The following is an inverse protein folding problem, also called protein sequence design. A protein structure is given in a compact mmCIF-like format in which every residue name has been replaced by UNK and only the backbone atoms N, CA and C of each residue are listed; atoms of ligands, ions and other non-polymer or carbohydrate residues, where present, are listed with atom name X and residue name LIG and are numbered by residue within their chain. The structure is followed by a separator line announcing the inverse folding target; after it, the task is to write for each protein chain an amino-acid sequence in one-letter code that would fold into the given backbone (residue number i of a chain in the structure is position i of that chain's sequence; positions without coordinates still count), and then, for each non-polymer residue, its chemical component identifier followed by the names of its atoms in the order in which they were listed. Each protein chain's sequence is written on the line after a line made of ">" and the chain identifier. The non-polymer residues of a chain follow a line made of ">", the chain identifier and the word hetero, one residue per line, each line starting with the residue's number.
data_IF_193644582829
#
_entry.id   IF_193644582829
#
_cell.length_a   1.000
_cell.length_b   1.000
_cell.length_c   1.000
_cell.angle_alpha   90.00
_cell.angle_beta   90.00
_cell.angle_gamma   90.00
#
_symmetry.space_group_name_H-M   'P 1'
#
loop_
_entity.id
_entity.type
_entity.pdbx_description
1 polymer ?
#
# COMPACT_ATOMS: atom_id res chain seq x y z
N UNK A 1 5.56 -29.95 89.93
CA UNK A 1 4.57 -29.59 88.72
C UNK A 1 5.47 -28.54 87.93
N UNK A 2 6.04 -27.45 88.22
CA UNK A 2 6.27 -25.96 87.39
C UNK A 2 7.31 -26.67 86.37
N UNK A 3 8.53 -27.30 86.55
CA UNK A 3 9.50 -28.17 85.55
C UNK A 3 8.36 -28.98 84.15
N UNK A 4 7.73 -29.84 84.44
CA UNK A 4 7.30 -30.31 83.68
C UNK A 4 6.05 -29.32 82.45
N UNK A 5 5.48 -28.00 82.95
CA UNK A 5 5.14 -26.84 82.05
C UNK A 5 5.87 -26.67 81.11
N UNK A 6 7.06 -26.33 81.45
CA UNK A 6 8.03 -25.81 81.08
C UNK A 6 8.88 -26.55 79.65
N UNK A 7 8.51 -27.51 79.85
CA UNK A 7 9.01 -29.15 78.91
C UNK A 7 7.84 -29.09 77.60
N UNK A 8 6.92 -28.83 78.41
CA UNK A 8 5.32 -28.65 77.09
C UNK A 8 5.54 -27.90 76.57
N UNK A 9 5.77 -26.60 76.74
CA UNK A 9 6.11 -25.23 76.39
C UNK A 9 7.12 -25.24 75.33
N UNK A 10 8.38 -25.74 75.66
CA UNK A 10 9.33 -25.89 74.83
C UNK A 10 9.25 -26.47 73.70
N UNK A 11 8.42 -27.82 73.64
CA UNK A 11 7.89 -28.59 72.67
C UNK A 11 6.80 -27.84 71.53
N UNK A 12 6.29 -27.26 71.89
CA UNK A 12 5.12 -26.20 71.46
C UNK A 12 6.08 -25.15 70.50
N UNK A 13 6.66 -24.93 71.01
CA UNK A 13 7.32 -23.32 70.24
C UNK A 13 8.54 -23.97 69.25
N UNK A 14 9.09 -24.83 69.81
CA UNK A 14 9.82 -25.52 68.17
C UNK A 14 8.77 -26.17 67.50
N UNK A 15 7.68 -26.76 67.48
CA UNK A 15 6.26 -26.93 65.90
C UNK A 15 5.93 -25.81 65.53
N UNK A 16 5.68 -24.41 66.55
CA UNK A 16 5.19 -23.26 65.91
C UNK A 16 6.21 -22.87 65.00
N UNK A 17 7.83 -22.73 65.67
CA UNK A 17 8.87 -22.06 64.71
C UNK A 17 9.17 -22.63 63.18
N UNK A 18 8.96 -24.40 63.52
CA UNK A 18 8.72 -24.93 62.21
C UNK A 18 7.97 -24.71 61.43
N UNK A 19 6.48 -24.63 61.92
CA UNK A 19 5.44 -24.50 61.10
C UNK A 19 5.27 -23.50 60.21
N UNK A 20 5.75 -22.11 61.05
CA UNK A 20 5.49 -20.99 60.59
C UNK A 20 7.39 -20.51 59.62
N UNK A 21 8.34 -20.81 59.93
CA UNK A 21 9.20 -20.97 58.84
C UNK A 21 8.84 -21.94 57.20
N UNK A 22 8.04 -23.19 57.59
CA UNK A 22 7.95 -23.86 56.33
C UNK A 22 6.55 -22.65 55.50
N UNK A 23 5.76 -22.15 56.36
CA UNK A 23 4.49 -21.83 56.00
C UNK A 23 4.94 -20.36 55.04
N UNK A 24 6.20 -19.32 55.41
CA UNK A 24 6.68 -18.29 55.20
C UNK A 24 8.07 -18.77 54.05
N UNK A 25 8.14 -19.87 54.04
CA UNK A 25 9.23 -20.46 52.80
C UNK A 25 8.17 -20.60 51.93
N UNK A 26 6.67 -21.55 51.77
CA UNK A 26 5.63 -21.90 50.81
C UNK A 26 5.28 -20.24 50.08
N UNK A 27 5.07 -19.31 51.26
CA UNK A 27 4.42 -18.20 50.56
C UNK A 27 5.61 -17.12 49.42
N UNK A 28 6.63 -17.72 50.06
CA UNK A 28 7.77 -16.85 49.38
C UNK A 28 7.99 -17.72 47.76
N UNK A 29 7.55 -18.56 47.92
CA UNK A 29 7.98 -19.57 46.89
C UNK A 29 6.68 -19.17 45.85
N UNK A 30 5.32 -19.29 46.21
CA UNK A 30 4.56 -18.85 45.71
C UNK A 30 4.53 -17.20 45.18
N UNK A 31 4.86 -16.61 45.87
CA UNK A 31 4.70 -15.05 45.38
C UNK A 31 6.13 -14.79 44.38
N UNK A 32 7.18 -15.75 44.65
CA UNK A 32 7.98 -15.57 43.59
C UNK A 32 7.88 -16.06 41.79
N UNK A 33 7.03 -17.64 41.97
CA UNK A 33 6.37 -17.71 40.62
C UNK A 33 5.27 -16.75 40.03
N UNK A 34 4.44 -16.31 40.73
CA UNK A 34 3.72 -15.10 40.50
C UNK A 34 4.40 -14.49 40.17
N UNK A 35 5.23 -13.82 40.41
CA UNK A 35 6.07 -12.26 39.90
C UNK A 35 6.68 -12.48 38.49
N UNK A 36 7.69 -14.01 38.84
CA UNK A 36 8.10 -14.18 37.37
C UNK A 36 6.81 -14.30 36.17
N UNK A 37 5.84 -14.84 36.09
CA UNK A 37 4.93 -14.58 35.36
C UNK A 37 4.57 -13.58 35.07
N UNK A 38 4.44 -12.43 36.04
CA UNK A 38 3.90 -11.29 35.93
C UNK A 38 5.30 -10.43 34.93
N UNK A 39 6.28 -10.44 35.18
CA UNK A 39 7.20 -10.05 34.83
C UNK A 39 7.47 -10.47 33.17
N UNK A 40 7.35 -11.57 33.05
CA UNK A 40 7.33 -12.29 31.67
C UNK A 40 6.19 -11.57 30.54
N UNK A 41 5.14 -11.71 31.49
CA UNK A 41 4.29 -10.91 30.44
C UNK A 41 4.40 -9.21 30.48
N UNK A 42 4.70 -8.78 31.18
CA UNK A 42 5.25 -7.28 31.05
C UNK A 42 6.76 -7.44 30.02
N UNK A 43 7.51 -8.24 29.89
CA UNK A 43 8.45 -7.76 29.27
C UNK A 43 9.12 -8.54 27.51
N UNK A 44 8.29 -9.63 27.32
CA UNK A 44 7.93 -10.42 26.17
C UNK A 44 6.83 -9.81 25.56
N UNK A 45 6.25 -9.05 25.78
CA UNK A 45 4.93 -9.03 25.00
C UNK A 45 5.37 -8.29 23.15
N UNK A 46 6.56 -8.07 22.54
CA UNK A 46 7.02 -7.36 21.51
C UNK A 46 7.60 -8.80 20.93
N UNK A 47 8.51 -9.16 21.84
CA UNK A 47 8.73 -10.80 21.07
C UNK A 47 7.83 -11.47 20.84
N UNK A 48 7.10 -12.02 21.79
CA UNK A 48 5.66 -12.85 21.49
C UNK A 48 5.34 -12.63 20.01
N UNK A 49 4.87 -11.44 19.98
CA UNK A 49 3.70 -10.52 18.99
C UNK A 49 4.85 -10.93 17.75
N UNK A 50 6.26 -10.38 18.08
CA UNK A 50 6.95 -11.01 16.45
C UNK A 50 6.77 -12.11 16.46
N UNK A 51 7.38 -13.55 17.18
CA UNK A 51 7.28 -14.74 17.03
C UNK A 51 5.87 -15.26 16.08
N UNK A 52 4.84 -14.38 17.11
CA UNK A 52 3.29 -15.32 16.43
C UNK A 52 3.21 -14.67 15.12
N UNK A 53 3.36 -13.35 14.50
CA UNK A 53 3.60 -13.02 12.92
C UNK A 53 3.71 -13.40 12.39
N UNK A 54 5.75 -13.89 12.66
CA UNK A 54 6.80 -15.40 12.07
C UNK A 54 5.62 -16.47 11.47
N UNK A 55 5.24 -16.40 12.98
CA UNK A 55 4.84 -18.27 12.52
C UNK A 55 3.28 -17.83 12.02
N UNK A 56 2.94 -17.47 12.00
CA UNK A 56 1.26 -17.59 11.06
C UNK A 56 1.50 -16.66 9.76
N UNK A 57 2.85 -15.94 9.34
CA UNK A 57 3.17 -16.19 7.60
C UNK A 57 3.63 -17.25 7.40
N UNK A 58 4.65 -18.02 7.85
CA UNK A 58 4.83 -19.34 7.81
C UNK A 58 3.67 -20.57 7.49
N UNK A 59 2.85 -20.21 8.45
CA UNK A 59 1.58 -21.02 8.31
C UNK A 59 0.79 -20.91 7.03
N UNK A 60 1.26 -19.30 6.78
CA UNK A 60 0.27 -18.84 5.66
C UNK A 60 0.93 -18.97 4.64
N UNK A 61 2.68 -19.09 4.34
CA UNK A 61 3.05 -19.52 3.20
C UNK A 61 3.10 -20.89 2.93
N UNK A 62 2.58 -22.16 4.12
CA UNK A 62 2.66 -23.36 3.45
C UNK A 62 1.15 -23.48 2.92
N UNK A 63 0.38 -22.56 3.22
CA UNK A 63 -0.89 -22.66 2.48
C UNK A 63 -1.12 -22.69 1.02
N UNK A 64 0.24 -21.55 0.92
CA UNK A 64 0.08 -21.13 -0.54
C UNK A 64 0.74 -22.12 -1.23
N UNK A 65 2.00 -22.66 -1.07
CA UNK A 65 2.86 -23.69 -1.86
C UNK A 65 1.56 -24.86 -2.27
N UNK A 66 0.94 -25.24 -1.04
CA UNK A 66 0.07 -26.51 -1.32
C UNK A 66 -1.30 -25.88 -2.14
N UNK A 67 -1.27 -24.50 -2.51
CA UNK A 67 -2.19 -23.93 -3.62
C UNK A 67 -1.60 -24.15 -5.02
N UNK A 68 -0.28 -23.91 -4.71
CA UNK A 68 0.49 -23.83 -5.88
C UNK A 68 0.68 -25.23 -6.99
N UNK A 69 1.39 -26.26 -5.85
CA UNK A 69 1.32 -27.54 -6.42
C UNK A 69 -0.26 -27.91 -6.50
N UNK A 70 -1.27 -27.47 -5.99
CA UNK A 70 -2.64 -28.11 -6.99
C UNK A 70 -3.07 -27.62 -8.44
N UNK A 71 -2.49 -26.39 -8.56
CA UNK A 71 -2.59 -25.66 -9.49
C UNK A 71 -1.53 -26.04 -10.86
N UNK A 72 -0.03 -26.16 -9.94
CA UNK A 72 0.50 -26.59 -11.32
C UNK A 72 0.67 -27.98 -11.41
N UNK A 73 -0.09 -28.89 -12.64
CA UNK A 73 -0.40 -29.84 -12.98
C UNK A 73 0.75 -30.71 -14.09
N UNK A 74 1.61 -29.71 -14.63
CA UNK A 74 2.46 -29.96 -15.29
C UNK A 74 3.92 -30.23 -14.58
N UNK A 75 3.95 -29.33 -13.28
CA UNK A 75 5.17 -29.72 -12.56
C UNK A 75 6.15 -29.04 -13.47
N UNK A 76 6.08 -27.76 -13.94
CA UNK A 76 6.76 -26.69 -14.97
C UNK A 76 7.52 -26.21 -13.99
N UNK A 77 6.82 -25.71 -12.64
CA UNK A 77 6.71 -24.43 -11.79
C UNK A 77 6.56 -23.49 -12.57
N UNK A 78 5.62 -23.45 -13.05
CA UNK A 78 5.13 -21.88 -13.59
C UNK A 78 3.84 -22.25 -14.23
N UNK A 79 3.16 -20.83 -14.34
CA UNK A 79 1.96 -20.44 -14.59
C UNK A 79 1.65 -19.23 -15.41
N UNK A 80 1.00 -19.68 -17.00
CA UNK A 80 1.17 -18.95 -17.66
C UNK A 80 -0.32 -17.99 -17.08
N UNK A 81 -0.78 -16.67 -18.04
CA UNK A 81 -2.16 -16.27 -18.23
C UNK A 81 -3.35 -16.82 -18.46
N UNK A 82 -3.28 -17.71 -18.79
CA UNK A 82 -4.30 -18.60 -19.70
C UNK A 82 -4.50 -19.49 -18.66
N UNK A 83 -3.73 -20.52 -18.47
CA UNK A 83 -3.74 -21.53 -17.00
C UNK A 83 -4.49 -20.77 -15.59
N UNK A 84 -3.69 -20.01 -14.99
CA UNK A 84 -4.33 -18.90 -14.13
C UNK A 84 -5.56 -18.88 -14.48
N UNK A 85 -5.87 -18.41 -15.43
CA UNK A 85 -7.60 -17.57 -15.68
C UNK A 85 -8.85 -19.05 -16.01
N UNK A 86 -7.78 -19.99 -16.21
CA UNK A 86 -8.90 -21.33 -16.55
C UNK A 86 -8.97 -21.98 -15.24
N UNK A 87 -8.06 -21.52 -14.33
CA UNK A 87 -8.05 -22.22 -12.98
C UNK A 87 -8.98 -21.68 -11.81
N UNK A 88 -8.97 -20.18 -11.84
CA UNK A 88 -9.58 -19.14 -11.26
C UNK A 88 -10.74 -19.27 -11.84
N UNK A 89 -11.47 -19.96 -12.66
CA UNK A 89 -12.63 -20.12 -13.59
C UNK A 89 -13.52 -20.98 -12.88
N UNK A 90 -12.47 -22.30 -11.83
CA UNK A 90 -13.16 -23.08 -11.31
C UNK A 90 -14.09 -22.45 -9.95
N UNK A 91 -15.54 -22.63 -9.71
CA UNK A 91 -15.80 -22.25 -8.54
C UNK A 91 -15.10 -22.45 -7.44
N UNK A 92 -14.48 -23.98 -7.14
CA UNK A 92 -14.03 -24.29 -5.92
C UNK A 92 -12.54 -23.54 -5.51
N UNK A 93 -11.65 -23.47 -6.82
CA UNK A 93 -10.46 -22.73 -6.81
C UNK A 93 -10.54 -21.36 -6.26
N UNK A 94 -11.84 -20.29 -6.85
CA UNK A 94 -12.06 -19.03 -6.58
C UNK A 94 -12.55 -19.03 -4.78
N UNK A 95 -13.45 -20.20 -4.62
CA UNK A 95 -13.50 -19.76 -3.15
C UNK A 95 -12.47 -20.28 -2.23
N UNK A 96 -11.42 -21.48 -2.72
CA UNK A 96 -10.39 -21.48 -1.66
C UNK A 96 -9.51 -20.20 -1.34
N UNK A 97 -9.33 -19.54 -2.82
CA UNK A 97 -8.64 -18.25 -2.94
C UNK A 97 -9.14 -17.30 -1.51
N UNK A 98 -10.51 -16.81 -1.73
CA UNK A 98 -11.70 -16.24 -0.95
C UNK A 98 -11.15 -17.01 0.38
N UNK A 99 -10.88 -18.09 0.71
CA UNK A 99 -10.47 -18.20 2.25
C UNK A 99 -8.98 -17.85 2.47
N UNK A 100 -7.93 -17.88 1.48
CA UNK A 100 -6.81 -17.02 1.49
C UNK A 100 -6.91 -15.46 1.70
N UNK A 101 -8.46 -14.55 1.68
CA UNK A 101 -8.57 -13.60 1.22
C UNK A 101 -7.78 -12.33 0.09
N UNK A 102 -8.08 -13.41 -0.51
CA UNK A 102 -7.50 -12.85 -2.15
C UNK A 102 -9.07 -12.76 -2.90
N UNK A 103 -9.67 -11.27 -3.30
CA UNK A 103 -10.60 -10.85 -3.98
C UNK A 103 -10.26 -11.17 -5.09
N UNK A 104 -10.49 -12.03 -6.22
CA UNK A 104 -10.03 -12.56 -7.14
C UNK A 104 -11.12 -12.34 -8.24
N UNK A 105 -11.83 -10.82 -8.38
CA UNK A 105 -12.56 -10.45 -9.29
C UNK A 105 -12.03 -10.48 -11.07
N UNK A 106 -10.73 -10.32 -10.80
CA UNK A 106 -10.14 -10.15 -12.23
C UNK A 106 -8.85 -11.37 -12.40
N UNK A 107 -8.90 -12.64 -12.66
CA UNK A 107 -7.99 -13.06 -13.13
C UNK A 107 -6.46 -12.27 -13.61
N UNK A 108 -6.83 -11.56 -14.69
CA UNK A 108 -5.81 -10.86 -15.50
C UNK A 108 -5.46 -10.13 -14.88
N UNK A 109 -5.96 -9.21 -14.10
CA UNK A 109 -5.82 -7.61 -13.13
C UNK A 109 -4.23 -8.70 -12.10
N UNK A 110 -4.64 -10.30 -11.59
CA UNK A 110 -3.81 -10.81 -10.38
C UNK A 110 -2.68 -10.91 -11.35
N UNK A 111 -3.21 -11.80 -11.98
CA UNK A 111 -1.97 -12.08 -13.28
C UNK A 111 -0.80 -10.81 -13.27
N UNK A 112 -1.09 -10.14 -13.80
CA UNK A 112 -0.30 -8.78 -14.05
C UNK A 112 0.57 -8.16 -12.80
N UNK A 113 -0.57 -8.48 -11.62
CA UNK A 113 0.39 -8.01 -10.01
C UNK A 113 1.59 -8.87 -10.00
N UNK A 114 1.29 -10.38 -10.11
CA UNK A 114 2.29 -11.19 -9.86
C UNK A 114 3.24 -11.10 -10.83
N UNK A 115 3.13 -11.03 -12.30
CA UNK A 115 4.34 -11.54 -13.44
C UNK A 115 5.44 -10.37 -13.16
N UNK A 116 6.43 -10.46 -13.30
CA UNK A 116 7.52 -9.46 -13.20
C UNK A 116 7.55 -8.71 -14.83
N UNK A 117 6.82 -8.92 -15.29
CA UNK A 117 6.86 -8.79 -17.14
C UNK A 117 7.12 -9.31 -18.11
N UNK A 118 7.69 -11.62 -17.55
CA UNK A 118 8.00 -12.36 -18.73
C UNK A 118 7.13 -12.49 -18.70
N UNK A 119 6.46 -12.83 -18.59
CA UNK A 119 4.51 -13.28 -18.95
C UNK A 119 4.41 -14.83 -18.63
N UNK A 120 5.24 -14.88 -17.29
CA UNK A 120 4.90 -16.63 -16.45
C UNK A 120 4.85 -15.70 -14.96
N UNK A 121 4.53 -16.98 -14.52
CA UNK A 121 4.64 -16.77 -12.93
C UNK A 121 4.84 -17.67 -12.29
N UNK A 122 6.31 -17.84 -11.62
CA UNK A 122 6.76 -18.64 -10.70
C UNK A 122 6.18 -19.04 -9.60
N UNK A 123 6.70 -19.83 -9.05
CA UNK A 123 6.58 -19.82 -7.47
C UNK A 123 6.61 -19.12 -6.55
N UNK A 124 8.02 -18.54 -6.52
CA UNK A 124 8.61 -17.43 -5.67
C UNK A 124 7.55 -16.51 -5.86
N UNK A 125 7.53 -15.90 -7.25
CA UNK A 125 6.66 -14.76 -7.42
C UNK A 125 5.03 -14.79 -7.38
N UNK A 126 4.64 -16.09 -7.20
CA UNK A 126 3.30 -16.20 -6.89
C UNK A 126 3.23 -15.98 -5.92
N UNK A 127 3.93 -16.86 -4.86
CA UNK A 127 3.82 -16.33 -3.52
C UNK A 127 4.06 -14.99 -2.56
N UNK A 128 4.97 -14.07 -3.40
CA UNK A 128 5.52 -12.61 -2.56
C UNK A 128 4.37 -11.98 -3.55
N UNK A 129 3.64 -12.41 -4.78
CA UNK A 129 2.82 -11.15 -5.14
C UNK A 129 1.83 -11.17 -4.46
N UNK A 130 1.03 -12.65 -3.48
CA UNK A 130 0.24 -12.83 -2.74
C UNK A 130 -0.14 -12.16 -1.44
N UNK A 131 1.70 -12.54 -0.91
CA UNK A 131 1.82 -11.91 0.44
C UNK A 131 1.26 -10.10 0.26
N UNK A 132 2.33 -9.59 -1.29
CA UNK A 132 2.42 -7.83 -1.54
C UNK A 132 0.58 -7.69 -1.10
N UNK A 133 -0.40 -8.42 -2.06
CA UNK A 133 -1.80 -8.29 -2.04
C UNK A 133 -2.21 -7.95 -0.95
N UNK A 134 -2.06 -9.24 -0.08
CA UNK A 134 -2.70 -9.30 1.44
C UNK A 134 -2.45 -8.47 2.59
N UNK A 135 -0.51 -8.14 2.04
CA UNK A 135 -0.33 -6.74 3.33
C UNK A 135 -0.57 -5.54 2.60
N UNK A 136 -2.12 -5.19 3.05
CA UNK A 136 -2.63 -4.00 2.01
C UNK A 136 -1.89 -2.79 2.62
N UNK A 137 -1.72 -1.90 0.98
CA UNK A 137 -1.01 -1.09 0.96
C UNK A 137 -0.43 -0.69 1.63
N UNK A 138 0.95 -0.69 1.94
CA UNK A 138 2.10 -0.29 2.95
C UNK A 138 2.14 0.95 3.17
N UNK A 139 2.17 1.92 4.90
CA UNK A 139 1.95 3.11 4.75
C UNK A 139 3.31 3.86 3.71
N UNK A 140 3.89 2.89 2.95
CA UNK A 140 5.30 3.32 2.58
C UNK A 140 4.93 3.39 0.85
N UNK A 141 3.48 2.43 0.42
CA UNK A 141 3.14 2.48 -0.55
C UNK A 141 2.42 3.68 -0.69
N UNK A 142 1.30 4.08 0.24
CA UNK A 142 0.66 5.17 0.12
C UNK A 142 1.89 6.44 0.25
N UNK A 143 3.05 6.47 0.70
CA UNK A 143 3.40 7.73 0.57
C UNK A 143 4.27 7.82 -0.49
N UNK A 144 4.82 6.64 -1.43
CA UNK A 144 4.95 6.70 -2.77
C UNK A 144 4.33 6.99 -3.48
N UNK A 145 2.98 6.43 -3.65
CA UNK A 145 1.68 7.06 -4.45
C UNK A 145 1.38 8.22 -4.42
N UNK A 146 1.67 9.45 -3.53
CA UNK A 146 1.53 10.25 -2.62
C UNK A 146 2.59 11.41 -3.76
N UNK A 147 3.99 10.74 -3.35
CA UNK A 147 5.00 11.35 -4.21
C UNK A 147 5.03 10.88 -5.56
N UNK A 148 4.56 10.33 -6.41
CA UNK A 148 4.26 10.05 -7.64
C UNK A 148 2.75 11.19 -7.96
N UNK A 149 2.01 11.11 -7.19
CA UNK A 149 0.76 12.42 -7.72
C UNK A 149 1.30 13.62 -7.73
N UNK A 150 2.37 14.01 -6.81
CA UNK A 150 2.98 15.14 -6.80
C UNK A 150 4.26 15.37 -7.70
N UNK A 151 4.47 14.07 -7.98
CA UNK A 151 5.67 14.26 -9.30
C UNK A 151 4.61 14.89 -10.50
N UNK A 152 3.42 14.42 -10.78
CA UNK A 152 2.77 14.54 -11.70
C UNK A 152 2.08 15.46 -12.19
N UNK A 153 1.46 16.06 -10.63
CA UNK A 153 1.22 17.45 -10.79
C UNK A 153 1.86 18.78 -11.28
N UNK A 154 3.29 18.82 -10.59
CA UNK A 154 4.66 19.03 -11.16
C UNK A 154 4.52 18.91 -12.72
N UNK A 155 4.34 17.96 -13.10
CA UNK A 155 4.30 17.49 -15.14
C UNK A 155 3.55 18.41 -15.43
N UNK A 156 2.13 18.10 -14.98
CA UNK A 156 0.76 18.94 -15.29
C UNK A 156 1.27 20.56 -15.79
N UNK A 157 1.52 21.02 -14.30
CA UNK A 157 1.54 22.56 -14.52
C UNK A 157 2.86 22.76 -15.55
N UNK A 158 3.79 22.04 -15.75
CA UNK A 158 4.89 22.39 -16.54
C UNK A 158 4.29 22.36 -18.00
N UNK A 159 3.27 21.34 -18.19
CA UNK A 159 3.02 20.98 -19.72
C UNK A 159 2.07 21.86 -20.02
N UNK A 160 1.04 22.99 -18.89
CA UNK A 160 0.37 23.87 -18.80
C UNK A 160 1.07 25.44 -19.26
N UNK A 161 1.93 25.29 -18.57
CA UNK A 161 3.08 26.74 -18.85
C UNK A 161 3.29 26.36 -20.40
N UNK A 162 4.02 25.61 -21.00
CA UNK A 162 4.64 24.86 -21.98
C UNK A 162 3.67 25.29 -23.40
N UNK A 163 2.14 25.07 -22.98
CA UNK A 163 1.32 24.95 -23.89
C UNK A 163 1.00 26.63 -23.77
N UNK A 164 0.73 27.45 -22.85
CA UNK A 164 0.67 28.61 -22.74
C UNK A 164 1.69 29.60 -22.71
N UNK A 165 2.65 29.12 -23.53
CA UNK A 165 3.70 29.61 -24.19
C UNK A 165 4.00 29.51 -25.98
N UNK A 166 3.45 28.31 -25.80
CA UNK A 166 3.23 27.72 -27.56
C UNK A 166 1.92 28.50 -27.82
N UNK A 167 0.82 28.57 -27.19
CA UNK A 167 -0.81 29.34 -27.92
C UNK A 167 -0.39 29.93 -28.33
N UNK A 168 0.29 30.12 -30.12
CA UNK A 168 -0.60 30.82 -30.93
C UNK A 168 -1.06 32.58 -31.22
N UNK A 169 -1.83 32.53 -30.58
CA UNK A 169 -2.51 33.70 -30.60
C UNK A 169 -2.05 35.54 -30.53
N UNK A 170 -0.75 35.42 -30.25
CA UNK A 170 0.01 36.95 -30.67
C UNK A 170 -0.19 36.67 -32.44
N UNK A 171 0.62 35.78 -32.97
CA UNK A 171 1.14 35.80 -33.91
C UNK A 171 -0.04 36.08 -35.28
N UNK A 172 -1.28 35.97 -34.83
CA UNK A 172 -2.81 36.46 -36.11
C UNK A 172 -2.97 37.58 -35.91
N UNK A 173 -2.82 38.47 -34.51
CA UNK A 173 -3.07 39.68 -34.25
C UNK A 173 -2.52 40.72 -35.20
N UNK A 174 -1.21 40.57 -35.27
CA UNK A 174 -0.08 41.44 -36.17
C UNK A 174 -0.42 41.53 -37.66
N UNK A 175 -0.73 40.50 -38.10
CA UNK A 175 -0.74 40.45 -39.29
C UNK A 175 -1.79 41.01 -39.81
N UNK A 176 -3.49 40.70 -39.25
CA UNK A 176 -4.59 41.63 -39.71
C UNK A 176 -4.53 42.71 -39.38
N UNK A 177 -4.16 43.35 -38.28
CA UNK A 177 -3.61 45.16 -37.95
C UNK A 177 -2.80 45.57 -39.00
N UNK A 178 -1.98 44.64 -39.95
CA UNK A 178 -1.01 45.68 -40.52
C UNK A 178 -1.59 45.55 -42.14
N UNK A 179 -2.54 44.79 -42.55
CA UNK A 179 -3.37 44.54 -43.49
C UNK A 179 -4.34 45.29 -43.54
N UNK A 180 -5.27 45.30 -42.47
CA UNK A 180 -6.28 46.60 -42.00
C UNK A 180 -5.71 48.29 -42.18
N UNK A 181 -4.49 48.39 -41.77
CA UNK A 181 -3.99 49.75 -41.93
C UNK A 181 -3.59 50.51 -43.39
N UNK A 182 -3.06 49.53 -43.76
CA UNK A 182 -2.24 48.88 -45.61
C UNK A 182 -3.83 49.57 -46.09
N UNK A 183 -4.92 48.47 -45.88
CA UNK A 183 -6.56 48.81 -46.88
C UNK A 183 -6.55 50.51 -46.61
N UNK A 184 -6.84 50.78 -45.01
CA UNK A 184 -7.15 51.97 -44.76
C UNK A 184 -6.11 53.15 -45.65
N UNK A 185 -5.28 53.40 -45.81
CA UNK A 185 -4.27 54.43 -46.60
C UNK A 185 -4.32 54.23 -47.45
N UNK A 186 -5.06 53.15 -48.43
CA UNK A 186 -4.49 52.71 -49.51
C UNK A 186 -5.87 53.49 -50.56
N UNK A 187 -7.17 53.72 -49.53
CA UNK A 187 -8.62 54.13 -49.92
C UNK A 187 -8.28 55.75 -49.88
N UNK A 188 -7.30 56.16 -49.08
CA UNK A 188 -7.15 57.79 -48.71
C UNK A 188 -6.48 58.45 -50.03
N UNK A 189 -5.68 57.33 -50.51
CA UNK A 189 -5.15 58.21 -52.04
C UNK A 189 -5.35 58.18 -53.22
N UNK A 190 -6.37 57.52 -53.33
CA UNK A 190 -7.60 57.31 -54.26
C UNK A 190 -8.57 58.31 -54.69
N UNK A 191 -8.74 59.17 -52.91
CA UNK A 191 -9.99 59.66 -53.23
C UNK A 191 -9.57 61.73 -53.96
N UNK A 192 -8.38 61.45 -53.94
CA UNK A 192 -7.70 62.96 -54.18
C UNK A 192 -7.43 63.01 -55.58
N UNK A 193 -7.66 62.09 -56.56
CA UNK A 193 -7.66 62.80 -57.90
C UNK A 193 -8.67 62.26 -58.57
N UNK A 194 -9.43 63.66 -59.32
CA UNK A 194 -10.12 63.40 -60.07
C UNK A 194 -11.92 64.33 -59.87
N UNK A 195 -11.51 65.80 -59.72
CA UNK A 195 -12.63 66.46 -60.57
C UNK A 195 -12.75 67.92 -60.68
N UNK A 196 -11.72 68.31 -61.31
CA UNK A 196 -11.67 69.36 -61.75
C UNK A 196 -12.49 69.74 -63.09
N UNK A 197 -13.83 70.24 -63.24
CA UNK A 197 -14.31 70.45 -64.42
C UNK A 197 -15.24 71.42 -64.40
N UNK A 198 -14.63 72.89 -64.56
CA UNK A 198 -15.65 73.95 -65.03
C UNK A 198 -17.00 73.59 -65.89
N UNK A 199 -17.61 73.77 -65.76
CA UNK A 199 -19.28 74.23 -66.69
C UNK A 199 -19.83 75.26 -66.74
N UNK A 200 -19.89 75.73 -67.76
CA UNK A 200 -19.89 77.10 -68.09
C UNK A 200 -21.87 77.59 -67.61
N UNK A 201 -22.25 79.04 -67.82
CA UNK A 201 -23.78 79.32 -67.34
C UNK A 201 -24.45 79.84 -68.95
N UNK A 202 -25.66 79.01 -68.60
CA UNK A 202 -26.26 80.06 -70.37
C UNK A 202 -27.80 79.91 -70.21
N UNK A 203 -28.50 80.77 -70.35
CA UNK A 203 -30.24 80.88 -70.45
C UNK A 203 -30.54 81.28 -68.68
#
# INVERSE_FOLDING_TARGET
>A
MSQCIIGCDARVIFFVLYVTVIVFAVIRVITAIFLKDTLDAAHNDAENLILDKMRKKAEYVGKLEAVFQAIDKCGDGMISEERLTEILSNPKVAAYFQTLELDVHESRALFHILDNGDGEVTREEFIDGILRCKGGARAIDQIQMHADLRQLDKKVVKLVKSLQKSDVIKGKRQSVRGELKRAQHLKVFHFGAGQSKSFHPLA
#
